data_IF_436439025428
#
_entry.id   IF_436439025428
#
_cell.length_a   1.000
_cell.length_b   1.000
_cell.length_c   1.000
_cell.angle_alpha   90.00
_cell.angle_beta   90.00
_cell.angle_gamma   90.00
#
_symmetry.space_group_name_H-M   'P 1'
#
loop_
_entity.id
_entity.type
_entity.pdbx_description
1 polymer ?
#
# COMPACT_ATOMS: atom_id res chain seq x y z
N UNK A 1 13.58 -3.83 -47.82
CA UNK A 1 14.51 -4.87 -46.84
C UNK A 1 14.95 -3.92 -45.53
N UNK A 2 15.48 -2.97 -45.62
CA UNK A 2 15.75 -1.94 -44.63
C UNK A 2 14.24 -1.90 -43.29
N UNK A 3 13.30 -1.56 -43.59
CA UNK A 3 12.30 -1.09 -42.79
C UNK A 3 11.72 -3.00 -42.10
N UNK A 4 11.93 -4.20 -42.98
CA UNK A 4 11.88 -5.43 -42.45
C UNK A 4 12.71 -6.02 -41.28
N UNK A 5 13.89 -5.41 -41.07
CA UNK A 5 15.00 -5.77 -40.29
C UNK A 5 15.07 -4.71 -39.20
N UNK A 6 14.68 -3.64 -39.05
CA UNK A 6 13.93 -2.83 -38.29
C UNK A 6 12.88 -3.04 -37.15
N UNK A 7 11.87 -3.45 -37.96
CA UNK A 7 10.95 -4.50 -37.60
C UNK A 7 10.84 -5.64 -36.78
N UNK A 8 11.67 -6.37 -36.98
CA UNK A 8 12.32 -7.65 -36.46
C UNK A 8 13.36 -7.12 -35.29
N UNK A 9 13.82 -6.79 -35.42
CA UNK A 9 14.69 -6.00 -34.12
C UNK A 9 13.96 -5.53 -33.06
N UNK A 10 13.27 -4.71 -33.29
CA UNK A 10 11.94 -3.82 -32.30
C UNK A 10 11.45 -5.39 -32.20
N UNK A 11 11.03 -5.92 -32.83
CA UNK A 11 10.03 -7.20 -31.71
C UNK A 11 10.96 -8.17 -31.36
N UNK A 12 12.26 -8.50 -31.81
CA UNK A 12 13.08 -9.47 -30.51
C UNK A 12 13.29 -8.74 -29.18
N UNK A 13 13.83 -7.15 -29.13
CA UNK A 13 14.11 -6.77 -28.37
C UNK A 13 12.60 -6.05 -27.02
N UNK A 14 11.20 -6.35 -27.97
CA UNK A 14 10.25 -6.58 -27.13
C UNK A 14 9.77 -7.70 -26.37
N UNK A 15 10.23 -8.60 -27.34
CA UNK A 15 10.37 -9.88 -27.08
C UNK A 15 11.10 -10.86 -25.58
N UNK A 16 12.46 -9.95 -25.41
CA UNK A 16 13.43 -10.05 -24.63
C UNK A 16 13.73 -9.38 -23.02
N UNK A 17 12.07 -7.88 -23.10
CA UNK A 17 12.20 -7.84 -22.29
C UNK A 17 12.11 -8.16 -21.12
N UNK A 18 12.70 -8.81 -20.19
CA UNK A 18 12.56 -9.07 -18.65
C UNK A 18 11.29 -8.44 -18.13
N UNK A 19 10.19 -9.56 -18.02
CA UNK A 19 8.65 -9.31 -17.20
C UNK A 19 9.18 -8.15 -15.75
N UNK A 20 8.46 -7.00 -15.78
CA UNK A 20 8.25 -6.07 -14.66
C UNK A 20 8.30 -6.46 -13.90
N UNK A 21 9.18 -6.07 -12.63
CA UNK A 21 8.93 -6.86 -11.43
C UNK A 21 7.80 -6.54 -10.75
N UNK A 22 7.01 -7.24 -10.15
CA UNK A 22 6.20 -7.15 -9.26
C UNK A 22 6.36 -8.01 -7.96
N UNK A 23 5.62 -7.27 -6.86
CA UNK A 23 6.47 -7.80 -5.52
C UNK A 23 5.96 -9.07 -5.61
N UNK A 24 4.92 -10.04 -6.25
CA UNK A 24 5.06 -11.81 -5.86
C UNK A 24 6.19 -12.10 -6.83
N UNK A 25 6.25 -11.62 -7.71
CA UNK A 25 7.44 -12.20 -8.26
C UNK A 25 8.92 -12.19 -7.58
N UNK A 26 9.57 -10.34 -6.78
CA UNK A 26 10.20 -10.82 -5.51
C UNK A 26 10.13 -11.63 -4.47
N UNK A 27 9.02 -11.95 -3.94
CA UNK A 27 8.68 -12.71 -2.86
C UNK A 27 9.08 -14.31 -3.54
N UNK A 28 8.20 -14.37 -4.62
CA UNK A 28 8.63 -15.92 -4.62
C UNK A 28 9.86 -16.76 -5.56
N UNK A 29 10.92 -15.23 -5.27
CA UNK A 29 12.28 -15.67 -5.90
C UNK A 29 12.61 -15.93 -7.07
N UNK A 30 11.55 -16.16 -7.95
CA UNK A 30 11.32 -16.46 -9.76
C UNK A 30 12.78 -16.02 -10.40
N UNK A 31 12.49 -14.77 -10.21
CA UNK A 31 13.42 -14.05 -11.19
C UNK A 31 14.06 -13.31 -10.40
N UNK A 32 13.75 -12.74 -8.94
CA UNK A 32 14.49 -12.12 -8.31
C UNK A 32 15.36 -12.50 -7.03
N UNK A 33 16.57 -11.82 -6.32
CA UNK A 33 17.05 -12.59 -4.74
C UNK A 33 16.51 -11.82 -3.79
N UNK A 34 15.26 -11.84 -2.79
CA UNK A 34 15.18 -11.41 -1.48
C UNK A 34 16.45 -11.21 -0.76
N UNK A 35 16.51 -9.73 -0.46
CA UNK A 35 17.99 -10.00 0.78
C UNK A 35 17.22 -9.56 1.91
N UNK A 36 16.97 -8.56 2.20
CA UNK A 36 16.64 -8.20 3.43
C UNK A 36 15.08 -7.67 3.54
N UNK A 37 14.77 -7.48 4.83
CA UNK A 37 13.42 -7.12 5.46
C UNK A 37 13.80 -6.27 6.13
N UNK A 38 13.17 -4.79 7.04
CA UNK A 38 13.65 -3.97 7.87
C UNK A 38 12.08 -3.76 8.13
N UNK A 39 11.55 -3.38 9.51
CA UNK A 39 10.47 -2.99 10.12
C UNK A 39 10.68 -1.26 9.90
N UNK A 40 9.54 -0.53 9.19
CA UNK A 40 9.55 0.57 9.03
C UNK A 40 8.57 1.77 9.34
N UNK A 41 8.66 2.43 10.66
CA UNK A 41 7.23 3.21 10.77
C UNK A 41 7.11 4.53 9.99
N UNK A 42 6.09 4.65 9.69
CA UNK A 42 5.70 5.44 8.62
C UNK A 42 4.43 6.13 9.56
N UNK A 43 4.49 7.40 8.94
CA UNK A 43 3.25 8.65 9.27
C UNK A 43 2.61 8.86 7.87
N UNK A 44 1.18 8.47 8.00
CA UNK A 44 0.51 8.51 6.38
C UNK A 44 -0.65 10.14 6.92
N UNK A 45 -0.28 11.07 6.40
CA UNK A 45 -1.00 12.14 6.36
C UNK A 45 -2.19 12.66 5.31
N UNK A 46 -3.02 12.92 5.66
CA UNK A 46 -4.34 13.24 4.43
C UNK A 46 -5.26 14.27 5.66
N UNK A 47 -6.00 15.25 4.45
CA UNK A 47 -7.18 16.17 5.26
C UNK A 47 -8.08 15.43 5.10
N UNK A 48 -8.70 16.06 6.37
CA UNK A 48 -9.98 15.52 6.95
C UNK A 48 -11.47 15.53 6.26
N UNK A 49 -11.59 17.23 5.22
CA UNK A 49 -11.98 17.68 4.14
C UNK A 49 -12.10 16.95 3.22
N UNK A 50 -11.25 15.59 2.81
CA UNK A 50 -11.58 15.07 1.81
C UNK A 50 -12.49 13.68 1.90
N UNK A 51 -12.26 13.63 3.25
CA UNK A 51 -13.46 12.13 4.34
C UNK A 51 -14.68 12.70 3.85
N UNK A 52 -15.61 11.49 3.39
CA UNK A 52 -16.74 11.72 3.36
C UNK A 52 -17.56 12.27 4.73
N UNK A 53 -18.99 13.07 4.90
CA UNK A 53 -19.15 12.86 6.31
C UNK A 53 -19.65 11.70 6.49
N UNK A 54 -19.36 11.31 7.92
CA UNK A 54 -20.23 9.87 8.06
C UNK A 54 -21.71 10.27 8.54
N UNK A 55 -22.37 8.84 7.95
CA UNK A 55 -23.59 9.05 7.43
C UNK A 55 -24.24 8.40 6.13
N UNK A 56 -22.72 8.52 5.11
CA UNK A 56 -23.29 7.72 3.84
C UNK A 56 -23.66 6.20 3.95
N UNK A 57 -24.75 5.61 3.72
CA UNK A 57 -24.81 4.02 3.73
C UNK A 57 -24.87 3.74 2.84
N UNK A 58 -23.80 4.05 1.55
CA UNK A 58 -23.44 3.44 0.17
C UNK A 58 -21.54 4.15 0.66
N UNK A 59 -20.91 3.27 0.61
CA UNK A 59 -19.42 3.05 0.75
C UNK A 59 -19.01 4.30 -0.57
N UNK A 60 -18.24 5.08 -0.03
CA UNK A 60 -17.97 6.44 -0.55
C UNK A 60 -16.38 5.93 -1.19
N UNK A 61 -15.95 5.42 -2.48
CA UNK A 61 -14.82 5.35 -2.89
C UNK A 61 -14.95 6.46 -3.62
N UNK A 62 -13.40 6.80 -3.27
CA UNK A 62 -12.87 8.65 -4.13
C UNK A 62 -13.06 8.03 -5.63
N UNK A 63 -13.18 9.54 -6.25
CA UNK A 63 -13.26 9.12 -7.73
C UNK A 63 -11.45 9.21 -7.85
N UNK A 64 -11.39 9.51 -7.27
CA UNK A 64 -9.32 9.43 -7.45
C UNK A 64 -9.18 9.15 -6.01
N UNK A 65 -8.14 8.05 -5.91
CA UNK A 65 -7.31 7.72 -4.47
C UNK A 65 -7.33 9.27 -4.20
N UNK A 66 -6.64 9.05 -2.57
CA UNK A 66 -5.76 10.09 -2.20
C UNK A 66 -4.23 9.57 -1.81
N UNK A 67 -3.03 9.93 -2.60
CA UNK A 67 -2.15 10.09 -2.17
C UNK A 67 -1.72 10.34 -0.65
N UNK A 68 -1.43 9.21 0.01
CA UNK A 68 -0.91 10.03 1.53
C UNK A 68 0.48 9.77 2.36
N UNK A 69 1.13 8.56 1.00
CA UNK A 69 2.60 8.69 1.16
C UNK A 69 3.16 7.87 -0.04
N UNK A 70 4.48 8.90 -0.16
CA UNK A 70 5.19 8.26 -1.42
C UNK A 70 6.50 8.13 -0.78
N UNK A 71 7.21 6.97 -1.76
CA UNK A 71 8.78 6.76 -2.32
C UNK A 71 9.24 6.99 -3.62
N UNK A 72 10.15 6.54 -3.97
CA UNK A 72 10.85 6.54 -5.50
C UNK A 72 9.96 5.06 -5.63
N UNK A 73 9.41 4.41 -4.81
CA UNK A 73 8.67 2.95 -5.59
C UNK A 73 7.82 2.59 -5.13
N UNK A 74 7.37 3.37 -4.38
CA UNK A 74 5.54 3.03 -3.29
C UNK A 74 5.05 3.88 -3.12
N UNK A 75 3.74 4.14 -3.41
CA UNK A 75 2.83 5.05 -2.97
C UNK A 75 1.86 4.00 -2.35
N UNK A 76 2.00 4.90 -0.93
CA UNK A 76 0.44 4.47 -0.07
C UNK A 76 -1.19 5.40 -0.35
N UNK A 77 -2.21 5.12 -0.74
CA UNK A 77 -3.17 5.81 -1.04
C UNK A 77 -4.77 5.09 -0.41
N UNK A 78 -5.29 6.51 0.21
CA UNK A 78 -6.28 5.79 0.59
C UNK A 78 -7.42 5.97 -0.27
N UNK A 79 -8.01 4.90 -0.88
CA UNK A 79 -8.92 4.08 -1.60
C UNK A 79 -10.24 4.58 -1.69
N UNK A 80 -10.86 4.40 -0.34
CA UNK A 80 -12.18 4.51 0.23
C UNK A 80 -12.25 4.71 1.38
N UNK A 81 -13.68 5.34 2.38
CA UNK A 81 -13.61 5.57 3.30
C UNK A 81 -15.23 5.20 3.06
N UNK A 82 -15.99 4.10 4.24
CA UNK A 82 -17.11 3.44 4.07
C UNK A 82 -17.63 3.02 5.14
N UNK A 83 -18.45 2.94 5.87
CA UNK A 83 -19.15 2.18 6.72
C UNK A 83 -18.68 0.81 7.16
N UNK A 84 -18.03 0.42 7.95
CA UNK A 84 -17.73 -0.66 8.59
C UNK A 84 -18.84 -2.05 8.65
N UNK A 85 -18.61 -2.72 7.86
CA UNK A 85 -19.45 -3.70 7.83
C UNK A 85 -20.57 -4.27 9.16
N UNK A 86 -21.61 -4.47 9.31
CA UNK A 86 -22.12 -4.89 10.37
C UNK A 86 -21.92 -3.67 11.77
N UNK A 87 -21.51 -2.93 11.82
CA UNK A 87 -21.11 -1.73 12.77
C UNK A 87 -21.40 -0.60 12.33
N UNK A 88 -22.50 0.36 12.11
CA UNK A 88 -22.92 1.46 12.03
C UNK A 88 -22.22 2.49 12.34
N UNK A 89 -21.76 2.82 13.37
CA UNK A 89 -20.89 3.60 14.37
C UNK A 89 -19.12 3.36 13.98
N UNK A 90 -18.98 2.67 12.96
CA UNK A 90 -17.35 2.47 12.84
C UNK A 90 -17.22 3.09 11.02
N UNK A 91 -16.25 3.58 10.93
CA UNK A 91 -15.83 3.48 9.39
C UNK A 91 -14.62 3.33 9.07
N UNK A 92 -14.60 2.10 8.02
CA UNK A 92 -13.35 1.64 7.24
C UNK A 92 -12.56 2.24 6.16
N UNK A 93 -11.46 3.15 7.10
CA UNK A 93 -10.33 4.15 5.80
C UNK A 93 -9.68 2.48 5.44
N UNK A 94 -9.95 2.38 3.61
CA UNK A 94 -9.34 1.70 2.87
C UNK A 94 -8.26 2.07 2.16
N UNK A 95 -6.84 1.57 2.81
CA UNK A 95 -5.44 2.03 2.30
C UNK A 95 -4.85 0.92 0.88
N UNK A 96 -4.11 1.39 0.36
CA UNK A 96 -3.31 0.61 -0.72
C UNK A 96 -1.79 1.33 -1.09
N UNK A 97 -1.33 0.08 -1.15
CA UNK A 97 0.22 0.01 -1.73
C UNK A 97 -0.02 -0.17 -3.15
N UNK A 98 0.72 0.89 -3.87
CA UNK A 98 0.74 0.84 -5.39
C UNK A 98 1.90 0.95 -5.76
N UNK A 99 2.72 0.17 -6.70
CA UNK A 99 4.23 0.16 -6.48
C UNK A 99 4.76 0.62 -8.39
N UNK A 100 6.26 1.04 -8.42
CA UNK A 100 6.67 0.92 -9.61
C UNK A 100 8.20 0.85 -9.46
N UNK A 101 8.26 -0.58 -9.50
CA UNK A 101 9.70 -1.63 -8.97
C UNK A 101 10.50 -1.20 -10.16
N UNK A 102 11.78 -1.09 -9.64
CA UNK A 102 12.92 -1.01 -11.14
C UNK A 102 13.35 -2.70 -10.76
N UNK A 103 14.55 -3.14 -11.66
CA UNK A 103 14.86 -4.65 -11.41
C UNK A 103 15.85 -4.91 -10.19
N UNK A 104 16.21 -3.56 -9.72
CA UNK A 104 16.14 -4.11 -8.38
C UNK A 104 16.35 -2.42 -7.04
N UNK A 105 16.24 -3.01 -5.70
CA UNK A 105 16.07 -1.70 -5.19
C UNK A 105 15.36 -2.01 -3.68
N UNK A 106 14.45 -1.08 -3.61
CA UNK A 106 13.46 -1.73 -2.16
C UNK A 106 12.54 -0.87 -2.41
N UNK A 107 11.44 -1.34 -1.89
CA UNK A 107 10.10 -1.04 -1.90
C UNK A 107 9.01 -1.29 -0.46
N UNK A 108 8.39 -0.62 -0.03
CA UNK A 108 7.39 -0.49 1.02
C UNK A 108 6.77 -2.11 1.01
N UNK A 109 6.34 -2.71 1.80
CA UNK A 109 5.29 -3.92 1.67
C UNK A 109 4.29 -4.08 3.09
N UNK A 110 2.79 -4.42 2.75
CA UNK A 110 2.49 -4.74 4.04
C UNK A 110 2.41 -5.85 4.72
N UNK A 111 3.26 -6.71 4.12
CA UNK A 111 3.78 -8.16 4.76
C UNK A 111 4.93 -8.55 5.04
N UNK A 112 5.25 -9.15 5.35
CA UNK A 112 6.96 -9.64 5.40
C UNK A 112 6.81 -11.16 5.33
N UNK A 113 8.41 -11.80 4.87
CA UNK A 113 8.40 -13.06 5.17
C UNK A 113 8.76 -13.51 6.59
N UNK A 114 8.39 -14.26 6.56
CA UNK A 114 8.34 -14.82 8.37
C UNK A 114 10.02 -16.26 7.89
N UNK A 115 10.22 -16.61 9.26
CA UNK A 115 11.23 -17.68 9.04
C UNK A 115 10.63 -18.71 8.40
N UNK A 116 9.66 -19.87 8.38
CA UNK A 116 9.65 -20.93 7.68
C UNK A 116 9.38 -20.14 6.21
N UNK A 117 9.23 -18.89 5.83
CA UNK A 117 9.51 -18.94 4.22
C UNK A 117 7.57 -18.59 3.57
N UNK A 118 6.89 -18.75 4.85
CA UNK A 118 5.22 -17.89 4.10
C UNK A 118 5.39 -16.76 4.49
N UNK A 119 4.43 -16.18 3.95
CA UNK A 119 3.74 -14.58 4.07
C UNK A 119 3.37 -13.89 5.36
N UNK A 120 3.58 -13.26 6.66
CA UNK A 120 2.72 -12.96 7.61
C UNK A 120 2.30 -11.50 7.18
N UNK A 121 1.31 -11.05 7.85
CA UNK A 121 0.57 -9.61 8.03
C UNK A 121 1.93 -8.57 8.62
N UNK A 122 2.82 -7.73 7.83
CA UNK A 122 3.46 -6.92 8.13
C UNK A 122 3.10 -5.23 8.38
N UNK A 123 1.82 -4.96 8.81
CA UNK A 123 0.99 -3.62 8.62
C UNK A 123 0.64 -3.35 10.28
N UNK A 124 1.34 -2.66 10.82
CA UNK A 124 0.47 -2.28 12.59
C UNK A 124 0.26 -1.30 12.46
N UNK A 125 -0.69 -0.30 12.96
CA UNK A 125 -1.49 0.67 13.60
C UNK A 125 -0.45 0.86 14.97
N UNK A 126 -0.05 2.02 14.91
CA UNK A 126 0.66 2.30 16.44
C UNK A 126 -0.04 3.39 16.92
N UNK A 127 -0.50 4.28 15.92
CA UNK A 127 -1.28 5.30 16.95
C UNK A 127 -1.96 5.92 15.37
N UNK A 128 -2.42 7.18 16.11
CA UNK A 128 -2.64 8.31 15.05
C UNK A 128 -2.66 9.82 16.11
N UNK A 129 -2.70 10.99 15.26
CA UNK A 129 -3.05 12.31 15.47
C UNK A 129 -4.34 12.57 14.73
N UNK A 130 -4.83 14.05 15.39
CA UNK A 130 -6.03 14.76 14.57
C UNK A 130 -5.78 16.17 14.85
N UNK A 131 -5.18 16.88 14.19
CA UNK A 131 -4.99 17.80 14.35
C UNK A 131 -5.97 19.05 15.47
N UNK A 132 -7.38 18.92 14.90
CA UNK A 132 -8.57 19.15 15.61
C UNK A 132 -9.71 18.24 16.64
N UNK A 133 -8.79 17.34 16.80
CA UNK A 133 -9.25 16.22 17.78
C UNK A 133 -8.44 15.39 18.83
N UNK A 134 -9.20 14.50 19.18
CA UNK A 134 -8.78 13.03 20.52
C UNK A 134 -8.94 11.83 19.24
N UNK A 135 -7.50 11.33 18.84
CA UNK A 135 -7.42 10.34 18.43
C UNK A 135 -8.22 9.22 19.34
N UNK A 136 -9.07 8.73 18.35
CA UNK A 136 -9.49 7.59 19.38
C UNK A 136 -8.56 6.37 19.42
N UNK A 137 -8.28 5.67 20.91
CA UNK A 137 -7.64 4.82 21.24
C UNK A 137 -7.97 3.37 20.92
N UNK A 138 -9.59 3.16 20.50
CA UNK A 138 -10.14 2.40 20.07
C UNK A 138 -10.14 1.93 18.67
N UNK A 139 -9.36 3.01 17.91
CA UNK A 139 -9.33 2.23 16.81
C UNK A 139 -8.16 1.25 16.21
N UNK A 140 -8.23 0.35 15.05
CA UNK A 140 -7.61 -0.68 14.85
C UNK A 140 -7.84 -1.45 13.56
N UNK A 141 -6.48 -2.14 13.28
CA UNK A 141 -6.65 -2.83 11.88
C UNK A 141 -7.42 -3.79 11.81
N UNK A 142 -8.49 -3.50 10.75
CA UNK A 142 -9.57 -4.66 10.87
C UNK A 142 -8.71 -5.61 9.75
N UNK A 143 -8.07 -5.16 7.96
CA UNK A 143 -7.55 -6.28 7.39
C UNK A 143 -6.61 -6.67 7.66
N UNK A 144 -6.04 -7.99 7.75
CA UNK A 144 -4.87 -8.62 7.77
C UNK A 144 -4.44 -9.35 6.68
N UNK A 145 -4.99 -9.64 5.25
CA UNK A 145 -4.70 -10.31 4.76
C UNK A 145 -3.46 -10.17 3.86
N UNK A 146 -2.45 -11.16 2.95
CA UNK A 146 -2.08 -11.52 2.09
C UNK A 146 -2.49 -10.84 0.95
N UNK A 147 -2.27 -9.21 1.24
CA UNK A 147 -2.55 -8.27 -0.36
C UNK A 147 -2.17 -6.82 0.19
N UNK A 148 -2.34 -6.46 -1.35
CA UNK A 148 -1.54 -5.00 -1.21
C UNK A 148 -2.65 -3.96 -0.83
N UNK A 149 -3.47 -4.07 0.18
CA UNK A 149 -4.63 -3.59 1.16
C UNK A 149 -4.55 -3.70 2.38
N UNK A 150 -4.69 -2.98 3.16
CA UNK A 150 -4.95 -2.71 4.93
C UNK A 150 -6.14 -1.72 4.82
N UNK A 151 -7.16 -2.18 6.32
CA UNK A 151 -7.64 -1.15 6.37
C UNK A 151 -7.85 -0.62 7.86
N UNK A 152 -8.25 0.54 8.56
CA UNK A 152 -7.74 1.14 9.79
C UNK A 152 -9.49 1.40 9.63
N UNK A 153 -9.78 1.00 10.92
CA UNK A 153 -11.09 1.07 11.23
C UNK A 153 -11.13 1.89 13.22
N UNK A 154 -11.96 3.01 12.11
CA UNK A 154 -11.91 4.51 13.46
C UNK A 154 -13.64 4.23 13.86
N UNK A 155 -13.94 5.25 15.30
CA UNK A 155 -15.54 5.04 15.29
C UNK A 155 -15.86 7.16 14.77
N UNK A 156 -16.78 6.41 14.24
CA UNK A 156 -17.32 7.58 13.06
C UNK A 156 -17.68 9.01 14.15
N UNK A 157 -17.83 9.04 14.90
CA UNK A 157 -18.15 10.07 16.16
C UNK A 157 -16.62 10.61 16.61
N UNK A 158 -15.49 10.03 16.45
CA UNK A 158 -14.39 10.54 16.62
C UNK A 158 -13.67 11.12 15.66
N UNK A 159 -14.57 11.50 14.34
CA UNK A 159 -14.25 11.87 13.32
C UNK A 159 -15.19 13.15 13.06
N UNK A 160 -16.59 13.37 13.54
CA UNK A 160 -17.56 14.15 13.49
C UNK A 160 -17.16 15.60 13.95
N UNK A 161 -17.21 15.95 12.97
CA UNK A 161 -17.18 17.81 13.34
C UNK A 161 -15.50 18.26 12.96
N UNK A 162 -14.87 17.20 13.35
CA UNK A 162 -12.98 17.24 13.43
C UNK A 162 -12.58 18.07 11.83
N UNK A 163 -11.86 19.09 11.58
CA UNK A 163 -11.00 19.34 10.48
C UNK A 163 -9.53 19.28 10.68
N UNK A 164 -8.78 20.32 9.68
CA UNK A 164 -7.66 20.15 9.56
C UNK A 164 -7.10 18.45 9.16
N UNK A 165 -6.10 17.96 9.65
CA UNK A 165 -5.21 16.63 9.01
C UNK A 165 -5.36 15.68 10.18
N UNK A 166 -5.61 14.43 9.89
CA UNK A 166 -5.31 13.12 9.94
C UNK A 166 -3.73 12.89 9.77
N UNK A 167 -3.17 12.21 10.79
CA UNK A 167 -1.99 11.28 10.76
C UNK A 167 -2.11 10.02 11.39
N UNK A 168 -2.07 9.21 10.97
CA UNK A 168 -1.56 7.57 10.96
C UNK A 168 -0.32 7.24 11.16
N UNK A 169 0.34 7.07 11.95
CA UNK A 169 1.20 6.23 12.31
C UNK A 169 1.10 4.55 12.23
N UNK A 170 1.98 3.82 11.59
CA UNK A 170 1.85 2.63 11.30
C UNK A 170 3.31 2.15 11.14
N UNK A 171 3.10 0.59 11.03
CA UNK A 171 4.70 -0.10 11.19
C UNK A 171 3.59 -0.67 9.78
N UNK A 172 5.51 -0.79 8.84
CA UNK A 172 5.43 -1.91 7.47
C UNK A 172 6.68 -2.15 7.39
N UNK A 173 7.04 -2.92 6.17
CA UNK A 173 8.46 -3.45 5.60
C UNK A 173 9.31 -3.12 4.60
N UNK A 174 10.11 -2.64 4.81
CA UNK A 174 11.21 -2.37 3.68
C UNK A 174 11.67 -3.79 3.39
N UNK A 175 11.49 -4.16 2.23
CA UNK A 175 11.92 -4.82 0.80
C UNK A 175 13.16 -4.40 0.06
N UNK A 176 14.26 -5.15 0.44
CA UNK A 176 15.01 -4.96 -0.20
C UNK A 176 15.21 -6.20 -1.20
N UNK A 177 15.53 -5.76 -3.42
CA UNK A 177 15.41 -7.09 -3.71
C UNK A 177 16.61 -6.67 -5.09
N UNK A 178 17.32 -7.73 -5.47
CA UNK A 178 17.89 -7.58 -6.81
C UNK A 178 17.31 -8.56 -7.70
N UNK A 179 17.51 -8.27 -9.43
CA UNK A 179 17.80 -9.14 -10.17
C UNK A 179 18.35 -10.42 -10.03
N UNK A 180 18.46 -11.74 -10.13
CA UNK A 180 19.17 -12.68 -10.24
C UNK A 180 19.83 -12.96 -11.24
N UNK A 181 20.95 -13.21 -10.74
CA UNK A 181 22.06 -12.82 -11.90
C UNK A 181 21.87 -14.19 -12.81
N UNK A 182 22.01 -14.06 -14.28
CA UNK A 182 21.89 -14.97 -15.29
C UNK A 182 20.66 -15.20 -16.41
N UNK A 183 19.74 -14.56 -15.88
CA UNK A 183 18.53 -14.04 -16.85
C UNK A 183 18.60 -13.27 -17.44
N UNK A 184 18.60 -13.07 -19.08
CA UNK A 184 19.02 -12.15 -20.40
C UNK A 184 17.92 -11.26 -20.42
#
# INVERSE_FOLDING_TARGET
>A
VCAAVVCAAAAVCLLTRPPRPTVEAVFSEDAFVFESQTPRGLTLSFPLDRIPEPGYSEGAAFSEPLEVYRTDTTAIRLESVQPANGEEDWLDLVFAFVYDLPDSGSFLAPYCRTDNGSYGNGVELLGGELEDGVWPESAFLRSRGPGERFTVCVPADALAGVQGTMELEILCYEIRYRAAAGQP
#
